data_IF_313801343959
#
_entry.id   IF_313801343959
#
_cell.length_a   1.000
_cell.length_b   1.000
_cell.length_c   1.000
_cell.angle_alpha   90.00
_cell.angle_beta   90.00
_cell.angle_gamma   90.00
#
_symmetry.space_group_name_H-M   'P 1'
#
loop_
_entity.id
_entity.type
_entity.pdbx_description
1 polymer ?
#
# COMPACT_ATOMS: atom_id res chain seq x y z
N UNK A 1 7.63 27.81 -38.82
CA UNK A 1 8.05 27.00 -38.10
C UNK A 1 6.86 27.63 -36.31
N UNK A 2 6.31 26.52 -35.67
CA UNK A 2 6.11 27.15 -34.36
C UNK A 2 6.95 26.60 -33.51
N UNK A 3 7.04 27.72 -32.54
CA UNK A 3 7.61 27.36 -30.97
C UNK A 3 6.90 26.98 -30.50
N UNK A 4 7.00 25.67 -29.79
CA UNK A 4 6.88 24.61 -28.38
C UNK A 4 7.53 25.08 -27.12
N UNK A 5 7.02 25.82 -26.22
CA UNK A 5 7.03 26.00 -25.33
C UNK A 5 7.40 24.40 -24.39
N UNK A 6 8.52 23.59 -23.88
CA UNK A 6 8.73 22.75 -22.92
C UNK A 6 8.40 23.33 -21.45
N UNK A 7 7.49 22.75 -20.71
CA UNK A 7 7.66 23.35 -19.35
C UNK A 7 8.95 22.26 -18.79
N UNK A 8 9.84 22.95 -17.90
CA UNK A 8 11.16 22.45 -17.70
C UNK A 8 10.81 22.73 -16.54
N UNK A 9 10.51 21.90 -15.41
CA UNK A 9 10.54 21.86 -13.97
C UNK A 9 12.02 21.20 -14.01
N UNK A 10 12.81 21.95 -12.97
CA UNK A 10 14.43 21.45 -12.50
C UNK A 10 14.03 20.86 -11.57
N UNK A 11 14.11 19.35 -11.23
CA UNK A 11 13.63 18.43 -10.26
C UNK A 11 14.63 18.36 -8.86
N UNK A 12 15.54 19.18 -9.74
CA UNK A 12 16.40 19.89 -8.24
C UNK A 12 15.59 21.24 -7.76
N UNK A 13 14.63 21.65 -7.94
CA UNK A 13 13.31 22.49 -6.99
C UNK A 13 12.89 21.96 -6.15
N UNK A 14 12.50 20.95 -6.71
CA UNK A 14 11.45 19.91 -5.85
C UNK A 14 12.09 19.00 -5.13
N UNK A 15 13.32 18.67 -5.17
CA UNK A 15 14.37 17.72 -4.28
C UNK A 15 14.99 18.43 -3.02
N UNK A 16 15.54 19.80 -3.56
CA UNK A 16 16.30 20.57 -2.32
C UNK A 16 15.48 20.65 -0.92
N UNK A 17 16.35 20.24 -0.22
CA UNK A 17 15.94 20.29 1.34
C UNK A 17 17.41 20.98 1.69
N UNK A 18 16.81 22.28 2.03
CA UNK A 18 17.61 23.08 2.95
C UNK A 18 17.23 22.77 4.61
N UNK A 19 18.06 22.78 5.25
CA UNK A 19 17.67 23.31 6.59
C UNK A 19 17.12 22.12 7.54
N UNK A 20 16.99 20.83 6.81
CA UNK A 20 16.96 19.24 7.68
C UNK A 20 17.73 18.69 8.12
N UNK A 21 17.88 18.28 9.34
CA UNK A 21 18.10 17.63 9.76
C UNK A 21 17.65 16.42 9.90
N UNK A 22 18.36 15.18 9.20
CA UNK A 22 17.71 13.84 9.26
C UNK A 22 17.63 13.09 10.40
N UNK A 23 16.93 12.42 10.99
CA UNK A 23 17.20 11.50 12.39
C UNK A 23 16.71 10.47 12.14
N UNK A 24 17.52 9.52 11.73
CA UNK A 24 16.93 7.95 12.01
C UNK A 24 16.42 7.46 13.02
N UNK A 25 15.55 6.55 13.03
CA UNK A 25 15.27 5.96 14.42
C UNK A 25 15.94 4.72 14.39
N UNK A 26 15.83 4.33 15.78
CA UNK A 26 17.10 3.09 16.48
C UNK A 26 15.42 2.03 16.47
N UNK A 27 14.58 1.55 15.22
CA UNK A 27 13.47 0.74 15.76
C UNK A 27 14.18 -0.98 16.02
N UNK A 28 13.31 -1.30 17.11
CA UNK A 28 13.72 -2.26 17.56
C UNK A 28 12.52 -3.14 16.75
N UNK A 29 13.18 -5.02 16.57
CA UNK A 29 11.87 -5.63 15.93
C UNK A 29 11.82 -6.46 17.62
N UNK A 30 9.84 -6.29 17.50
CA UNK A 30 8.92 -6.75 17.73
C UNK A 30 8.72 -7.94 17.12
N UNK A 31 8.80 -9.17 17.70
CA UNK A 31 9.15 -10.14 17.25
C UNK A 31 7.00 -10.65 16.57
N UNK A 32 6.44 -10.36 17.78
CA UNK A 32 4.94 -10.29 17.82
C UNK A 32 4.10 -9.44 16.98
N UNK A 33 5.16 -8.13 16.43
CA UNK A 33 4.22 -7.70 15.51
C UNK A 33 4.48 -7.96 13.86
N UNK A 34 4.91 -9.49 13.62
CA UNK A 34 5.20 -9.64 12.51
C UNK A 34 3.53 -10.43 12.05
N UNK A 35 3.17 -9.50 10.51
CA UNK A 35 2.36 -9.73 10.14
C UNK A 35 2.05 -11.12 8.83
N UNK A 36 1.81 -12.08 9.23
CA UNK A 36 2.12 -13.14 7.61
C UNK A 36 0.02 -13.13 7.36
N UNK A 37 0.40 -12.86 6.23
CA UNK A 37 -1.01 -13.03 5.47
C UNK A 37 -1.24 -14.34 4.97
N UNK A 38 -2.52 -15.21 5.82
CA UNK A 38 -2.73 -16.80 5.73
C UNK A 38 -3.33 -16.85 4.39
N UNK A 39 -3.56 -16.40 3.23
CA UNK A 39 -3.54 -16.53 2.27
C UNK A 39 -3.19 -15.86 0.86
N UNK A 40 -2.29 -14.85 1.19
CA UNK A 40 -1.76 -13.67 0.11
C UNK A 40 -0.35 -14.23 0.23
N UNK A 41 0.53 -13.48 -0.53
CA UNK A 41 2.27 -13.47 -0.99
C UNK A 41 1.97 -11.81 -0.83
N UNK A 42 2.17 -11.21 0.47
CA UNK A 42 2.32 -9.73 0.30
C UNK A 42 3.39 -9.15 -0.88
N UNK A 43 3.50 -8.24 -1.00
CA UNK A 43 4.74 -7.45 -1.50
C UNK A 43 4.27 -6.12 -1.59
N UNK A 44 5.20 -5.73 -2.14
CA UNK A 44 5.63 -3.81 -1.79
C UNK A 44 5.56 -3.78 0.08
N UNK A 45 6.06 -2.58 0.28
CA UNK A 45 6.13 -1.84 1.17
C UNK A 45 5.55 -1.57 2.10
N UNK A 46 4.52 -2.60 3.04
CA UNK A 46 3.39 -2.26 3.94
C UNK A 46 3.41 -0.72 4.39
N UNK A 47 2.12 0.15 4.40
CA UNK A 47 2.19 1.40 4.39
C UNK A 47 1.48 1.17 5.76
N UNK A 48 1.95 1.76 7.23
CA UNK A 48 0.58 1.78 8.41
C UNK A 48 0.19 2.91 8.95
N UNK A 49 -0.54 3.00 9.15
CA UNK A 49 -0.80 4.45 10.11
C UNK A 49 -2.12 4.63 10.92
N UNK A 50 -1.81 5.28 12.03
CA UNK A 50 -2.94 5.47 12.98
C UNK A 50 -4.37 6.13 12.25
N UNK A 51 -5.61 5.52 12.57
CA UNK A 51 -6.65 6.35 11.65
C UNK A 51 -7.86 6.65 13.09
N UNK A 52 -7.37 8.01 13.19
CA UNK A 52 -7.99 8.41 14.61
C UNK A 52 -9.16 8.40 14.68
N UNK A 53 -9.80 8.47 13.43
CA UNK A 53 -11.38 8.48 13.62
C UNK A 53 -12.27 7.39 13.95
N UNK A 54 -11.16 6.12 13.64
CA UNK A 54 -11.83 4.55 14.11
C UNK A 54 -10.97 4.26 15.33
N UNK A 55 -10.32 5.12 16.05
CA UNK A 55 -9.15 4.71 16.96
C UNK A 55 -8.18 3.47 17.25
N UNK A 56 -7.68 2.91 15.95
CA UNK A 56 -7.69 1.69 15.50
C UNK A 56 -6.20 1.79 14.16
N UNK A 57 -4.99 0.92 14.09
CA UNK A 57 -3.96 1.02 13.15
C UNK A 57 -4.92 0.39 12.29
N UNK A 58 -4.01 0.99 10.89
CA UNK A 58 -4.56 0.48 9.39
C UNK A 58 -2.91 -0.05 9.19
N UNK A 59 -3.18 -1.25 8.43
CA UNK A 59 -1.92 -1.57 7.64
C UNK A 59 -2.27 -1.71 5.97
N UNK A 60 -1.75 -0.92 4.85
CA UNK A 60 -2.40 -1.08 3.88
C UNK A 60 -1.33 -1.84 3.14
N UNK A 61 -1.23 -2.91 2.19
CA UNK A 61 -0.61 -3.90 1.54
C UNK A 61 -0.85 -4.31 -0.06
N UNK A 62 -0.09 -4.81 -0.96
CA UNK A 62 -0.72 -5.64 -1.81
C UNK A 62 -0.68 -6.88 -2.00
N UNK A 63 -1.24 -7.88 -1.97
CA UNK A 63 -1.54 -8.92 -2.39
C UNK A 63 -1.03 -9.31 -4.12
N UNK A 64 -0.84 -10.52 -4.45
CA UNK A 64 -0.92 -10.95 -6.11
C UNK A 64 -0.48 -12.62 -6.06
N UNK A 65 -1.29 -12.52 -7.05
CA UNK A 65 -1.18 -13.74 -7.70
C UNK A 65 -0.12 -13.73 -8.96
N UNK A 66 1.00 -14.45 -8.92
CA UNK A 66 1.69 -14.70 -10.05
C UNK A 66 1.53 -15.90 -11.11
N UNK A 67 2.33 -15.62 -12.30
CA UNK A 67 1.46 -16.52 -13.91
C UNK A 67 2.50 -17.69 -13.27
N UNK A 68 1.72 -18.86 -13.58
CA UNK A 68 2.44 -20.43 -13.22
C UNK A 68 3.91 -20.32 -13.77
N UNK A 69 4.90 -20.96 -12.95
CA UNK A 69 6.24 -20.85 -13.47
C UNK A 69 6.82 -19.73 -13.78
N UNK A 70 6.42 -18.33 -12.99
CA UNK A 70 6.86 -17.32 -13.16
C UNK A 70 6.97 -16.54 -12.01
N UNK A 71 7.87 -15.63 -11.97
CA UNK A 71 7.84 -14.60 -11.06
C UNK A 71 6.90 -13.01 -11.43
N UNK A 72 6.19 -13.53 -12.93
CA UNK A 72 5.83 -12.09 -12.99
C UNK A 72 4.39 -12.11 -12.41
N UNK A 73 4.01 -10.66 -12.57
CA UNK A 73 2.51 -10.45 -12.17
C UNK A 73 1.73 -11.19 -12.92
N UNK A 74 0.21 -11.63 -12.41
CA UNK A 74 -1.08 -11.84 -13.73
C UNK A 74 -2.24 -11.19 -12.29
N UNK A 75 -2.14 -10.54 -11.18
CA UNK A 75 -2.87 -10.22 -10.60
C UNK A 75 -2.79 -9.18 -9.26
N UNK A 76 -3.60 -8.31 -8.89
CA UNK A 76 -2.87 -7.56 -7.69
C UNK A 76 -3.83 -7.34 -6.73
N UNK A 77 -4.56 -6.94 -5.42
CA UNK A 77 -5.28 -6.70 -4.59
C UNK A 77 -4.33 -5.96 -3.67
N UNK A 78 -5.40 -4.58 -3.80
CA UNK A 78 -4.86 -3.74 -2.45
C UNK A 78 -5.67 -4.34 -1.16
N UNK A 79 -5.20 -3.90 0.10
CA UNK A 79 -5.75 -5.18 0.71
C UNK A 79 -5.41 -3.70 2.36
N UNK A 80 -6.51 -3.91 3.05
CA UNK A 80 -6.37 -3.89 4.12
C UNK A 80 -6.23 -4.76 5.73
N UNK A 81 -5.27 -5.06 7.05
CA UNK A 81 -5.80 -5.24 7.83
C UNK A 81 -5.44 -4.20 9.45
N UNK A 82 -6.12 -4.73 10.44
CA UNK A 82 -6.37 -3.40 11.07
C UNK A 82 -6.15 -4.55 12.90
N UNK A 83 -5.51 -3.42 13.27
CA UNK A 83 -5.13 -3.21 15.01
C UNK A 83 -5.61 -2.45 15.57
N UNK A 84 -5.61 -2.70 17.30
CA UNK A 84 -6.16 -2.07 18.15
C UNK A 84 -4.71 -1.07 18.86
N UNK A 85 -3.98 -1.78 18.56
CA UNK A 85 -2.38 -1.72 19.66
C UNK A 85 -1.06 -1.60 18.67
N UNK A 86 -1.25 -2.26 17.14
CA UNK A 86 -0.32 -2.13 16.11
C UNK A 86 0.51 -3.22 16.03
N UNK A 87 0.35 -3.91 16.68
CA UNK A 87 0.70 -5.03 16.98
C UNK A 87 0.42 -6.49 16.36
N UNK A 88 -0.62 -6.78 16.95
CA UNK A 88 -1.45 -7.71 16.39
C UNK A 88 -2.58 -7.38 15.15
N UNK A 89 -2.54 -8.31 14.28
CA UNK A 89 -3.32 -7.63 13.05
C UNK A 89 -4.58 -8.58 12.66
N UNK A 90 -5.72 -8.45 12.60
CA UNK A 90 -7.22 -8.96 11.87
C UNK A 90 -7.32 -7.91 10.48
N UNK A 91 -8.19 -9.29 9.94
CA UNK A 91 -8.51 -8.84 8.50
C UNK A 91 -9.71 -8.40 8.50
N UNK A 92 -10.01 -7.67 8.50
CA UNK A 92 -11.55 -6.92 8.64
C UNK A 92 -12.43 -7.43 7.29
N UNK A 93 -13.55 -7.62 7.46
CA UNK A 93 -14.46 -7.84 6.30
C UNK A 93 -15.17 -6.79 6.13
N UNK A 94 -14.75 -6.28 4.72
CA UNK A 94 -14.82 -4.98 3.79
C UNK A 94 -16.52 -5.39 2.81
N UNK A 95 -17.00 -5.93 2.74
CA UNK A 95 -17.81 -6.29 2.07
C UNK A 95 -19.12 -5.58 1.83
N UNK A 96 -19.85 -5.35 3.19
CA UNK A 96 -20.66 -3.98 3.60
C UNK A 96 -20.30 -2.75 3.73
N UNK A 97 -19.23 -2.19 3.53
CA UNK A 97 -18.93 -1.13 3.88
C UNK A 97 -18.13 -0.08 2.63
N UNK A 98 -17.41 -1.15 1.78
CA UNK A 98 -16.56 -0.69 0.57
C UNK A 98 -17.30 -1.49 -0.45
N UNK A 99 -17.92 -0.82 -1.44
CA UNK A 99 -18.59 -1.43 -2.56
C UNK A 99 -17.74 -1.72 -3.69
N UNK A 100 -17.56 -2.92 -3.74
CA UNK A 100 -16.34 -3.53 -4.87
C UNK A 100 -17.57 -4.24 -5.94
N UNK A 101 -17.36 -4.11 -6.93
CA UNK A 101 -18.27 -4.91 -7.89
C UNK A 101 -17.90 -6.13 -8.46
N UNK A 102 -15.85 -6.53 -8.05
CA UNK A 102 -15.37 -7.97 -7.97
C UNK A 102 -14.70 -8.20 -7.27
N UNK A 103 -15.23 -7.71 -5.97
CA UNK A 103 -14.67 -8.25 -5.20
C UNK A 103 -13.40 -9.48 -5.11
N UNK A 104 -12.58 -9.52 -4.43
CA UNK A 104 -11.89 -11.04 -4.58
C UNK A 104 -11.47 -11.22 -2.92
N UNK A 105 -11.24 -10.75 -2.31
CA UNK A 105 -11.01 -10.67 -0.87
C UNK A 105 -12.09 -9.57 -0.25
N UNK A 106 -12.30 -9.94 1.31
CA UNK A 106 -13.12 -9.50 2.33
C UNK A 106 -12.95 -8.13 2.99
N UNK A 107 -11.67 -8.24 2.84
CA UNK A 107 -10.69 -6.96 3.59
C UNK A 107 -9.67 -5.97 2.21
N UNK A 108 -10.08 -6.08 0.88
CA UNK A 108 -9.78 -5.12 -0.73
C UNK A 108 -10.62 -3.93 -0.05
N UNK A 109 -9.66 -2.95 -0.36
CA UNK A 109 -10.02 -1.83 -0.29
C UNK A 109 -10.28 -0.68 -1.78
N UNK A 110 -9.93 -1.56 -2.58
CA UNK A 110 -10.18 -1.05 -4.09
C UNK A 110 -10.54 -1.66 -5.46
N UNK A 111 -11.13 -1.09 -5.91
CA UNK A 111 -11.60 -2.14 -7.26
C UNK A 111 -9.91 -2.59 -8.15
N UNK A 112 -10.14 -4.16 -8.27
CA UNK A 112 -9.40 -4.37 -8.82
C UNK A 112 -8.77 -3.54 -10.83
N UNK A 113 -10.07 -2.94 -11.47
CA UNK A 113 -10.52 -2.60 -12.46
C UNK A 113 -10.36 -1.02 -12.77
N UNK A 114 -10.12 -1.07 -11.54
CA UNK A 114 -9.35 0.65 -11.69
C UNK A 114 -7.65 1.05 -11.44
N UNK A 115 -7.38 -0.13 -10.96
CA UNK A 115 -5.85 -0.06 -10.91
C UNK A 115 -4.99 0.37 -9.77
N UNK A 116 -4.63 -0.26 -8.73
CA UNK A 116 -4.30 0.27 -7.88
C UNK A 116 -2.49 0.87 -7.62
N UNK A 117 -2.02 0.26 -8.75
CA UNK A 117 -0.55 0.51 -9.06
C UNK A 117 -0.59 1.08 -10.23
N UNK A 118 -0.40 3.22 -10.07
CA UNK A 118 -0.20 3.75 -11.53
C UNK A 118 0.28 2.99 -12.67
N UNK A 119 -0.25 2.54 -13.48
CA UNK A 119 -0.01 2.40 -15.19
C UNK A 119 0.71 1.14 -15.11
N UNK A 120 -0.13 0.46 -16.00
CA UNK A 120 0.85 -0.53 -17.32
C UNK A 120 2.16 0.31 -18.17
N UNK A 121 3.28 -0.31 -17.78
CA UNK A 121 4.23 -0.05 -19.45
C UNK A 121 3.36 -0.73 -20.56
#
# INVERSE_FOLDING_TARGET
>A
MTLRSLFFFDDWCLARRDNIARRLGQPEWVREATYADPTENPFSYPTVLYDEQRKLWRMFYLGRETMPGTLYRKDEWFLTVESEEGIHWERPDLTSTVPLPSRMRPHEIFDRQQMATGGSV
#
